data_IF_905270574487
#
_entry.id   IF_905270574487
#
_cell.length_a   1.000
_cell.length_b   1.000
_cell.length_c   1.000
_cell.angle_alpha   90.00
_cell.angle_beta   90.00
_cell.angle_gamma   90.00
#
_symmetry.space_group_name_H-M   'P 1'
#
loop_
_entity.id
_entity.type
_entity.pdbx_description
1 polymer ?
#
# COMPACT_ATOMS: atom_id res chain seq x y z
N UNK A 1 -11.06 6.07 -14.66
CA UNK A 1 -9.54 6.38 -15.19
C UNK A 1 -9.53 4.48 -15.73
N UNK A 2 -8.99 4.76 -16.98
CA UNK A 2 -8.84 3.25 -17.57
C UNK A 2 -7.10 2.93 -16.68
N UNK A 3 -6.91 1.13 -16.17
CA UNK A 3 -6.03 0.94 -16.27
C UNK A 3 -4.71 0.98 -17.57
N UNK A 4 -3.59 1.23 -17.43
CA UNK A 4 -3.07 0.68 -18.72
C UNK A 4 -3.26 -1.09 -19.03
N UNK A 5 -2.55 -0.92 -20.04
CA UNK A 5 -2.60 -2.64 -20.97
C UNK A 5 -1.72 -3.70 -19.76
N UNK A 6 -0.89 -2.87 -19.19
CA UNK A 6 0.30 -3.66 -18.48
C UNK A 6 0.65 -2.47 -17.58
N UNK A 7 1.37 -2.64 -16.27
CA UNK A 7 2.02 -2.23 -15.63
C UNK A 7 3.64 -3.07 -15.70
N UNK A 8 5.03 -2.12 -15.57
CA UNK A 8 6.23 -2.51 -15.88
C UNK A 8 6.73 -2.12 -14.82
N UNK A 9 6.98 -2.92 -13.52
CA UNK A 9 7.57 -1.94 -12.69
C UNK A 9 9.18 -1.89 -12.62
N UNK A 10 10.10 -1.49 -12.42
CA UNK A 10 11.59 -1.35 -12.51
C UNK A 10 12.32 -1.18 -11.50
N UNK A 11 12.13 -2.48 -10.68
CA UNK A 11 13.52 -2.90 -9.16
C UNK A 11 14.80 -2.18 -9.71
N UNK A 12 15.07 -2.03 -8.96
CA UNK A 12 16.89 -1.29 -9.12
C UNK A 12 17.78 -2.02 -8.09
N UNK A 13 18.88 -2.53 -8.58
CA UNK A 13 19.82 -3.27 -7.51
C UNK A 13 20.19 -2.29 -6.64
N UNK A 14 20.44 -3.38 -4.98
CA UNK A 14 20.96 -2.43 -4.04
C UNK A 14 21.70 -3.45 -3.19
N UNK A 15 22.94 -2.59 -3.00
CA UNK A 15 23.85 -3.56 -1.92
C UNK A 15 23.71 -3.37 -0.49
N UNK A 16 23.22 -4.14 0.21
CA UNK A 16 22.90 -4.04 1.81
C UNK A 16 23.64 -5.46 2.42
N UNK A 17 24.63 -5.24 3.17
CA UNK A 17 25.25 -6.17 4.24
C UNK A 17 26.18 -7.06 3.58
N UNK A 18 26.68 -6.75 2.05
CA UNK A 18 27.33 -7.26 1.23
C UNK A 18 26.69 -8.23 0.22
N UNK A 19 24.90 -8.00 0.48
CA UNK A 19 24.13 -9.16 -0.29
C UNK A 19 23.58 -8.40 -1.02
N UNK A 20 23.25 -8.59 -2.92
CA UNK A 20 22.21 -7.73 -3.66
C UNK A 20 21.01 -8.19 -3.48
N UNK A 21 20.24 -7.10 -3.50
CA UNK A 21 18.71 -7.00 -3.03
C UNK A 21 18.32 -6.15 -4.97
N UNK A 22 16.80 -6.97 -4.92
CA UNK A 22 16.21 -5.47 -5.70
C UNK A 22 15.33 -4.57 -4.89
N UNK A 23 14.85 -3.75 -5.20
CA UNK A 23 14.01 -2.22 -4.13
C UNK A 23 13.04 -1.62 -5.14
N UNK A 24 12.14 -1.62 -5.12
CA UNK A 24 11.00 -0.68 -5.34
C UNK A 24 10.25 0.47 -4.79
N UNK A 25 10.73 1.24 -4.99
CA UNK A 25 9.88 1.92 -3.72
C UNK A 25 8.79 2.90 -4.74
N UNK A 26 8.04 3.35 -3.47
CA UNK A 26 6.38 3.89 -4.48
C UNK A 26 5.47 4.75 -2.99
N UNK A 27 4.84 5.95 -3.45
CA UNK A 27 3.88 6.33 -2.43
C UNK A 27 3.03 7.36 -3.20
N UNK A 28 2.98 7.37 -4.22
CA UNK A 28 1.92 8.32 -5.12
C UNK A 28 0.81 8.77 -4.29
N UNK A 29 0.86 10.36 -3.91
CA UNK A 29 -0.71 10.64 -2.87
C UNK A 29 -1.09 11.38 -4.10
N UNK A 30 -1.77 10.85 -4.52
CA UNK A 30 -2.38 11.07 -5.73
C UNK A 30 -1.84 12.05 -7.11
N UNK A 31 -0.38 12.03 -6.84
CA UNK A 31 0.47 12.59 -8.28
C UNK A 31 1.73 11.72 -7.91
N UNK A 32 2.58 11.36 -9.17
CA UNK A 32 4.02 10.87 -8.89
C UNK A 32 4.91 11.71 -8.39
N UNK A 33 5.68 10.85 -7.52
CA UNK A 33 6.90 11.39 -6.75
C UNK A 33 8.32 10.96 -7.78
N UNK A 34 9.13 11.14 -7.57
CA UNK A 34 10.19 11.26 -7.47
C UNK A 34 10.33 9.53 -8.18
N UNK A 35 10.40 9.00 -7.02
CA UNK A 35 11.00 7.44 -6.80
C UNK A 35 9.93 6.84 -8.02
N UNK A 36 8.35 6.72 -7.06
CA UNK A 36 7.55 6.43 -8.59
C UNK A 36 8.03 6.52 -10.25
N UNK A 37 8.39 7.69 -10.08
CA UNK A 37 8.93 7.65 -11.80
C UNK A 37 10.32 6.56 -11.87
N UNK A 38 10.74 6.66 -10.95
CA UNK A 38 11.87 5.73 -11.18
C UNK A 38 12.01 4.57 -11.01
N UNK A 39 10.90 3.99 -10.31
CA UNK A 39 10.76 2.39 -10.10
C UNK A 39 9.23 1.93 -10.41
N UNK A 40 8.51 2.97 -11.29
CA UNK A 40 7.44 2.40 -11.94
C UNK A 40 6.17 1.89 -11.15
N UNK A 41 6.45 2.03 -9.93
CA UNK A 41 5.70 1.48 -8.56
C UNK A 41 4.33 2.37 -7.91
N UNK A 42 3.91 3.17 -8.88
CA UNK A 42 2.79 4.10 -8.31
C UNK A 42 1.89 2.91 -8.24
N UNK A 43 1.25 2.24 -8.36
CA UNK A 43 0.51 0.83 -8.50
C UNK A 43 0.12 0.49 -7.36
N UNK A 44 1.33 0.37 -6.61
CA UNK A 44 1.07 -0.54 -5.12
C UNK A 44 0.37 0.46 -4.51
N UNK A 45 1.08 2.22 -4.54
CA UNK A 45 0.53 2.66 -3.22
C UNK A 45 -1.05 2.68 -3.14
N UNK A 46 -1.79 3.06 -2.07
CA UNK A 46 -3.08 3.25 -1.92
C UNK A 46 -3.97 3.86 -2.06
N UNK A 47 -3.44 5.28 -2.59
CA UNK A 47 -3.81 6.23 -3.11
C UNK A 47 -4.04 6.05 -4.68
N UNK A 48 -3.25 4.95 -5.43
CA UNK A 48 -3.37 4.72 -6.60
C UNK A 48 -4.68 4.51 -7.36
N UNK A 49 -5.25 4.76 -8.38
CA UNK A 49 -6.63 4.88 -8.97
C UNK A 49 -6.50 3.90 -9.30
N UNK A 50 -7.26 3.10 -9.01
CA UNK A 50 -7.93 1.59 -9.46
C UNK A 50 -9.75 0.84 -8.49
N UNK A 51 -10.20 0.79 -9.81
CA UNK A 51 -11.88 -0.03 -9.66
C UNK A 51 -11.61 -1.13 -8.96
N UNK A 52 -12.14 -1.43 -8.12
CA UNK A 52 -11.99 -2.78 -7.50
C UNK A 52 -13.36 -2.87 -6.03
N UNK A 53 -14.02 -3.93 -5.94
CA UNK A 53 -14.91 -4.17 -5.23
C UNK A 53 -14.54 -5.46 -4.33
N UNK A 54 -14.71 -4.78 -3.06
CA UNK A 54 -14.46 -5.48 -1.45
C UNK A 54 -16.31 -5.83 -1.11
N UNK A 55 -15.35 -7.27 -0.64
CA UNK A 55 -16.93 -7.90 0.42
C UNK A 55 -16.64 -8.14 2.15
N UNK A 56 -16.99 -7.80 2.70
CA UNK A 56 -16.63 -8.22 4.28
C UNK A 56 -17.84 -8.07 4.95
N UNK A 57 -18.28 -9.54 5.58
CA UNK A 57 -19.81 -9.06 6.07
C UNK A 57 -20.92 -9.93 5.36
N UNK A 58 -20.81 -10.21 4.16
CA UNK A 58 -21.83 -10.28 3.35
C UNK A 58 -22.22 -8.78 2.64
N UNK A 59 -21.86 -7.90 2.90
CA UNK A 59 -21.77 -6.57 2.33
C UNK A 59 -21.05 -6.35 1.12
N UNK A 60 -21.00 -5.53 -0.75
CA UNK A 60 -19.81 -5.59 -1.64
C UNK A 60 -20.37 -4.24 -1.62
N UNK A 61 -19.32 -3.39 -1.65
CA UNK A 61 -19.00 -2.36 -1.74
C UNK A 61 -18.11 -2.02 -2.79
N UNK A 62 -18.33 -0.99 -3.79
CA UNK A 62 -16.84 -0.41 -5.18
C UNK A 62 -16.47 0.62 -3.90
N UNK A 63 -14.82 0.41 -5.03
CA UNK A 63 -14.03 1.32 -4.60
C UNK A 63 -13.04 2.29 -5.61
N UNK A 64 -12.60 3.45 -5.64
CA UNK A 64 -11.88 4.12 -7.03
C UNK A 64 -10.12 3.99 -5.92
N UNK A 65 -10.12 3.78 -5.15
CA UNK A 65 -8.24 3.43 -4.16
C UNK A 65 -8.68 2.51 -3.49
N UNK A 66 -7.49 2.33 -2.61
CA UNK A 66 -7.12 1.20 -1.50
C UNK A 66 -7.14 1.94 -0.29
N UNK A 67 -7.18 3.34 -0.33
CA UNK A 67 -7.32 4.10 1.05
C UNK A 67 -8.85 4.23 0.78
N UNK A 68 -9.79 4.69 -0.02
CA UNK A 68 -11.06 4.51 -0.21
C UNK A 68 -11.76 3.60 0.67
N UNK A 69 -10.67 2.21 0.11
CA UNK A 69 -11.53 0.92 0.93
C UNK A 69 -11.07 0.68 2.09
N UNK A 70 -9.81 1.11 2.71
CA UNK A 70 -9.32 0.86 3.85
C UNK A 70 -10.32 1.72 4.94
N UNK A 71 -10.42 3.16 4.32
CA UNK A 71 -11.19 3.95 5.52
C UNK A 71 -12.74 4.05 5.86
N UNK A 72 -13.25 3.06 5.14
CA UNK A 72 -14.36 2.72 4.64
C UNK A 72 -14.37 1.27 5.67
N UNK A 73 -13.64 0.88 6.18
CA UNK A 73 -13.61 -0.77 6.91
C UNK A 73 -13.90 0.11 8.42
N UNK A 74 -13.88 1.15 8.50
CA UNK A 74 -13.85 1.89 10.11
C UNK A 74 -15.46 2.20 9.93
N UNK A 75 -16.03 2.58 9.42
CA UNK A 75 -17.42 2.34 9.38
C UNK A 75 -18.12 1.66 8.50
N UNK A 76 -17.78 0.20 8.32
CA UNK A 76 -18.64 -0.85 7.29
C UNK A 76 -19.91 -1.00 7.36
N UNK A 77 -20.47 -1.01 8.55
CA UNK A 77 -21.90 -1.67 8.34
C UNK A 77 -23.15 -0.24 8.86
N UNK A 78 -22.45 1.12 8.44
CA UNK A 78 -23.43 2.30 8.49
C UNK A 78 -23.13 2.86 6.95
N UNK A 79 -24.34 3.70 6.95
CA UNK A 79 -24.58 4.17 5.39
C UNK A 79 -23.31 5.42 5.63
N UNK A 80 -22.04 5.98 6.27
CA UNK A 80 -20.99 6.72 6.72
C UNK A 80 -20.18 5.60 5.41
N UNK A 81 -20.47 4.55 4.98
CA UNK A 81 -19.40 4.13 4.26
C UNK A 81 -19.80 4.75 2.84
N UNK A 82 -20.76 4.97 2.46
CA UNK A 82 -21.02 5.33 1.25
C UNK A 82 -20.39 6.53 0.36
N UNK A 83 -19.68 7.23 1.74
CA UNK A 83 -18.88 8.57 1.60
C UNK A 83 -17.37 8.25 0.87
N UNK A 84 -17.17 6.85 0.67
CA UNK A 84 -15.89 6.46 0.62
C UNK A 84 -15.80 5.44 -1.05
N UNK A 85 -17.47 5.01 -1.11
CA UNK A 85 -17.65 3.93 -2.58
C UNK A 85 -17.43 4.42 -3.31
N UNK A 86 -16.91 4.28 -4.82
CA UNK A 86 -16.52 4.59 -5.88
C UNK A 86 -17.38 5.85 -6.48
N UNK A 87 -18.89 5.98 -6.49
CA UNK A 87 -20.01 6.76 -6.82
C UNK A 87 -19.54 8.28 -6.09
N UNK A 88 -19.02 8.19 -5.00
CA UNK A 88 -18.86 9.86 -4.20
C UNK A 88 -16.68 9.77 -3.83
N UNK A 89 -16.55 9.26 -3.92
CA UNK A 89 -15.11 9.37 -3.73
C UNK A 89 -13.91 8.55 -4.96
N UNK A 90 -13.57 9.79 -5.28
CA UNK A 90 -12.42 9.33 -6.40
C UNK A 90 -10.96 9.21 -6.18
N UNK A 91 -10.81 9.66 -5.06
CA UNK A 91 -9.32 10.05 -5.00
C UNK A 91 -8.76 9.59 -3.62
N UNK A 92 -7.50 9.21 -3.60
CA UNK A 92 -7.22 9.05 -2.19
C UNK A 92 -7.04 9.77 -1.16
N UNK A 93 -6.59 11.31 -1.36
CA UNK A 93 -6.62 12.27 -0.66
C UNK A 93 -8.16 12.61 0.18
N UNK A 94 -9.06 12.73 -1.40
CA UNK A 94 -10.48 12.61 -1.02
C UNK A 94 -10.95 11.08 -0.14
N UNK A 95 -10.34 10.50 0.31
CA UNK A 95 -10.92 9.76 1.23
C UNK A 95 -9.92 9.86 2.31
N UNK A 96 -8.71 9.90 2.51
CA UNK A 96 -8.17 10.41 3.58
C UNK A 96 -8.46 11.67 4.57
N UNK A 97 -9.06 12.92 4.02
CA UNK A 97 -9.98 13.82 4.10
C UNK A 97 -11.17 13.61 4.43
N UNK A 98 -12.13 12.59 4.25
CA UNK A 98 -13.06 12.04 3.89
C UNK A 98 -13.55 11.00 5.83
N UNK A 99 -12.19 10.51 6.19
CA UNK A 99 -12.27 9.77 7.58
C UNK A 99 -12.25 10.76 8.80
N UNK A 100 -12.31 12.05 8.71
CA UNK A 100 -12.66 13.13 9.12
C UNK A 100 -13.67 13.30 9.90
N UNK A 101 -14.90 12.54 9.05
CA UNK A 101 -16.19 13.17 9.20
C UNK A 101 -17.00 11.77 9.78
N UNK A 102 -16.20 10.51 9.53
CA UNK A 102 -17.09 9.76 10.35
C UNK A 102 -17.00 9.80 12.25
N UNK A 103 -18.15 9.73 12.22
CA UNK A 103 -19.01 10.10 13.60
C UNK A 103 -18.64 9.02 14.69
N UNK A 104 -18.05 7.85 14.37
CA UNK A 104 -17.71 6.99 15.30
C UNK A 104 -17.26 5.83 14.92
N UNK A 105 -16.01 5.76 14.38
CA UNK A 105 -14.71 5.04 14.00
C UNK A 105 -15.09 3.69 14.49
N UNK A 106 -15.24 2.45 13.96
CA UNK A 106 -15.19 1.53 14.28
C UNK A 106 -13.21 0.65 14.41
N UNK A 107 -12.92 0.90 15.31
CA UNK A 107 -11.71 0.74 15.86
C UNK A 107 -11.25 -1.23 15.59
N UNK A 108 -12.10 -1.75 15.10
CA UNK A 108 -12.34 -3.36 14.59
C UNK A 108 -11.70 -3.10 13.49
N UNK A 109 -11.95 -2.40 12.51
CA UNK A 109 -12.03 -2.05 11.22
C UNK A 109 -12.65 -3.26 10.74
N UNK A 110 -14.40 -3.63 10.49
CA UNK A 110 -15.11 -4.37 10.29
C UNK A 110 -14.98 -5.74 11.19
N UNK A 111 -14.35 -5.68 12.19
CA UNK A 111 -13.59 -7.44 12.77
C UNK A 111 -12.34 -8.00 12.29
N UNK A 112 -12.18 -7.25 11.54
CA UNK A 112 -10.75 -7.81 10.57
C UNK A 112 -9.54 -6.92 11.31
N UNK A 113 -9.24 -6.32 12.14
CA UNK A 113 -7.84 -5.46 13.07
C UNK A 113 -7.74 -4.53 11.98
N UNK A 114 -6.89 -3.95 11.97
CA UNK A 114 -6.23 -3.05 11.43
C UNK A 114 -5.42 -3.36 10.08
N UNK A 115 -4.48 -4.92 10.53
CA UNK A 115 -3.61 -5.42 9.64
C UNK A 115 -4.61 -6.14 8.27
N UNK A 116 -5.62 -6.60 9.33
CA UNK A 116 -6.29 -7.59 8.24
C UNK A 116 -7.25 -7.39 7.56
N UNK A 117 -7.78 -5.63 7.45
CA UNK A 117 -8.05 -5.05 7.31
C UNK A 117 -7.45 -4.17 5.63
N UNK A 118 -6.33 -4.43 5.75
CA UNK A 118 -5.59 -3.83 5.04
C UNK A 118 -5.22 -5.08 3.80
N UNK A 119 -4.73 -5.56 4.73
CA UNK A 119 -4.57 -7.03 3.68
C UNK A 119 -5.95 -7.46 2.98
N UNK A 120 -7.13 -7.76 3.22
CA UNK A 120 -8.30 -8.21 2.74
C UNK A 120 -8.03 -7.05 1.47
N UNK A 121 -8.15 -5.73 1.79
CA UNK A 121 -8.43 -4.73 0.43
C UNK A 121 -7.48 -4.66 -0.43
N UNK A 122 -5.68 -4.89 0.01
CA UNK A 122 -5.01 -4.97 -1.20
C UNK A 122 -5.55 -6.83 -2.06
N UNK A 123 -5.87 -7.39 -1.52
CA UNK A 123 -6.25 -8.99 -2.03
C UNK A 123 -7.33 -8.40 -2.97
N UNK A 124 -8.20 -7.80 -2.55
CA UNK A 124 -9.30 -6.77 -3.06
C UNK A 124 -8.59 -6.43 -4.43
N UNK A 125 -7.80 -5.28 -4.32
CA UNK A 125 -7.43 -4.35 -5.68
C UNK A 125 -6.47 -5.29 -6.31
N UNK A 126 -5.90 -6.18 -5.79
CA UNK A 126 -4.94 -6.86 -6.67
C UNK A 126 -5.51 -8.36 -7.01
N UNK A 127 -6.64 -8.57 -7.34
CA UNK A 127 -8.10 -9.59 -8.27
C UNK A 127 -7.81 -8.84 -9.58
N UNK A 128 -7.74 -7.20 -9.57
CA UNK A 128 -7.45 -7.30 -10.72
C UNK A 128 -6.19 -8.03 -11.59
N UNK A 129 -6.17 -8.52 -13.22
CA UNK A 129 -5.64 -9.21 -13.98
C UNK A 129 -4.15 -8.50 -13.61
N UNK A 130 -4.77 -6.90 -14.31
CA UNK A 130 -3.73 -6.25 -14.77
C UNK A 130 -2.56 -5.68 -13.84
N UNK A 131 -3.40 -5.19 -12.40
CA UNK A 131 -3.01 -5.29 -10.79
C UNK A 131 -1.86 -6.67 -10.83
N UNK A 132 -2.45 -7.19 -10.51
CA UNK A 132 -2.04 -8.35 -10.26
C UNK A 132 -0.35 -8.66 -10.86
N UNK A 133 -0.85 -8.78 -12.41
CA UNK A 133 0.69 -8.87 -13.18
C UNK A 133 1.88 -8.08 -12.64
N UNK A 134 1.31 -6.51 -12.43
CA UNK A 134 2.09 -5.49 -12.31
C UNK A 134 3.00 -6.04 -10.48
N UNK A 135 2.11 -6.31 -9.18
CA UNK A 135 2.57 -7.07 -8.53
C UNK A 135 3.54 -8.11 -8.54
N UNK A 136 3.49 -9.30 -9.32
CA UNK A 136 4.25 -10.38 -9.53
C UNK A 136 5.47 -9.35 -10.43
N UNK A 137 5.70 -9.10 -11.35
CA UNK A 137 6.62 -8.20 -12.00
C UNK A 137 7.55 -7.89 -11.65
N UNK A 138 7.44 -7.76 -10.09
CA UNK A 138 7.97 -7.07 -8.85
C UNK A 138 9.11 -8.24 -8.71
N UNK A 139 8.92 -8.93 -8.73
CA UNK A 139 9.87 -10.14 -8.48
C UNK A 139 9.98 -10.49 -7.19
N UNK A 140 11.05 -10.53 -6.91
CA UNK A 140 11.44 -11.04 -4.98
C UNK A 140 12.39 -9.05 -4.56
N UNK A 141 12.12 -7.96 -5.05
CA UNK A 141 12.15 -6.74 -5.01
C UNK A 141 11.64 -6.70 -3.50
N UNK A 142 12.23 -5.90 -2.44
CA UNK A 142 11.48 -5.54 -1.40
C UNK A 142 10.70 -4.20 -1.88
N UNK A 143 9.73 -4.37 -1.34
CA UNK A 143 8.28 -3.03 -1.69
C UNK A 143 8.67 -2.37 -0.64
N UNK A 144 8.86 -0.38 -1.01
CA UNK A 144 9.23 0.69 0.18
C UNK A 144 7.91 1.42 -0.25
N UNK A 145 7.24 1.34 0.52
CA UNK A 145 6.14 2.78 0.99
C UNK A 145 7.28 3.94 1.23
N UNK A 146 7.58 4.87 0.65
CA UNK A 146 8.49 5.78 1.19
C UNK A 146 7.82 6.85 0.55
N UNK A 147 7.41 7.93 2.11
CA UNK A 147 6.89 9.24 1.97
C UNK A 147 7.58 10.28 1.80
N UNK A 148 7.21 11.36 1.64
CA UNK A 148 8.54 12.62 1.00
C UNK A 148 8.88 12.86 2.07
N UNK A 149 8.43 13.10 3.39
CA UNK A 149 9.14 13.73 4.56
C UNK A 149 8.72 12.72 5.79
N UNK A 150 9.37 12.91 6.71
CA UNK A 150 9.31 12.70 8.07
C UNK A 150 8.38 13.26 8.89
N UNK A 151 7.33 12.42 10.18
CA UNK A 151 6.25 12.50 10.28
C UNK A 151 5.25 12.33 9.70
N UNK A 152 4.94 11.43 8.33
CA UNK A 152 3.61 11.31 7.73
C UNK A 152 3.10 10.59 7.96
N UNK A 153 3.96 8.81 8.20
CA UNK A 153 3.37 7.50 8.27
C UNK A 153 4.22 6.72 9.05
N UNK A 154 4.67 6.24 10.01
CA UNK A 154 5.42 5.54 10.82
C UNK A 154 5.30 3.93 10.90
N UNK A 155 3.82 3.51 10.04
CA UNK A 155 3.25 2.09 10.42
C UNK A 155 3.64 1.57 8.99
N UNK A 156 2.47 2.35 7.88
CA UNK A 156 2.46 1.73 6.53
C UNK A 156 4.00 2.09 5.93
N UNK A 157 4.27 3.56 5.96
CA UNK A 157 5.24 3.65 5.23
C UNK A 157 6.49 3.36 6.43
N UNK A 158 7.80 4.06 5.84
CA UNK A 158 9.08 4.02 6.49
C UNK A 158 9.12 5.69 7.22
N UNK A 159 8.17 6.22 7.39
CA UNK A 159 8.33 7.41 7.54
C UNK A 159 9.58 8.42 6.86
N UNK A 160 10.15 8.09 5.34
CA UNK A 160 11.13 8.84 5.29
C UNK A 160 12.48 8.17 5.05
N UNK A 161 12.95 7.69 6.58
CA UNK A 161 13.88 7.99 7.20
C UNK A 161 14.48 6.46 7.58
N UNK A 162 13.42 5.77 7.58
CA UNK A 162 13.07 4.40 8.18
C UNK A 162 13.55 4.21 9.31
N UNK A 163 13.15 5.39 10.47
CA UNK A 163 13.74 5.50 11.49
C UNK A 163 12.22 5.63 12.52
N UNK A 164 11.77 4.52 13.20
CA UNK A 164 10.38 5.12 13.98
C UNK A 164 11.19 6.12 15.39
N UNK A 165 10.32 7.34 15.77
CA UNK A 165 10.34 7.88 16.41
C UNK A 165 10.64 7.11 18.28
N UNK A 166 9.74 6.05 18.28
CA UNK A 166 9.48 5.35 19.54
C UNK A 166 9.82 3.94 19.97
N UNK A 167 10.55 3.35 18.82
CA UNK A 167 10.92 1.83 18.70
C UNK A 167 12.26 1.59 18.62
N UNK A 168 13.15 1.41 19.32
CA UNK A 168 14.42 0.86 19.44
C UNK A 168 14.59 -0.39 18.65
N UNK A 169 13.76 -1.27 18.31
CA UNK A 169 13.77 -2.36 17.76
C UNK A 169 13.10 -2.54 16.51
N UNK A 170 13.11 -1.19 15.91
CA UNK A 170 12.51 -1.24 14.50
C UNK A 170 11.11 -1.92 13.87
N UNK A 171 10.43 -2.32 14.83
CA UNK A 171 9.34 -3.79 14.26
C UNK A 171 8.45 -3.55 13.45
N UNK A 172 7.98 -2.04 13.22
CA UNK A 172 6.26 -1.80 12.28
C UNK A 172 7.11 -0.92 11.85
N UNK A 173 8.04 -0.36 10.55
CA UNK A 173 7.72 0.52 9.50
C UNK A 173 7.49 -0.94 8.26
N UNK A 174 6.84 0.61 7.07
CA UNK A 174 6.97 -0.18 5.65
C UNK A 174 5.96 -0.95 5.93
N UNK A 175 4.62 -1.26 6.44
CA UNK A 175 3.91 -2.28 7.04
C UNK A 175 3.15 -2.66 5.49
N UNK A 176 3.07 -1.49 4.64
CA UNK A 176 2.33 -2.13 3.69
C UNK A 176 2.53 -2.12 2.02
N UNK A 177 4.32 -2.09 2.46
CA UNK A 177 5.21 -2.44 1.29
C UNK A 177 5.56 -4.21 1.76
N UNK A 178 5.37 -4.69 3.09
CA UNK A 178 5.25 -6.17 3.88
C UNK A 178 4.05 -6.58 3.33
N UNK A 179 3.06 -6.28 3.22
CA UNK A 179 1.71 -6.60 3.14
C UNK A 179 1.49 -7.06 1.79
N UNK A 180 2.34 -6.14 0.87
CA UNK A 180 2.28 -6.51 -0.49
C UNK A 180 2.83 -7.39 -0.95
N UNK A 181 4.00 -7.08 -0.48
CA UNK A 181 4.89 -8.49 -1.02
C UNK A 181 4.31 -10.04 -0.21
N UNK A 182 3.37 -10.31 0.98
CA UNK A 182 2.64 -11.09 0.96
C UNK A 182 1.86 -11.56 0.11
N UNK A 183 1.08 -10.33 -0.37
CA UNK A 183 -0.52 -10.22 -1.31
C UNK A 183 0.29 -10.95 -2.63
N UNK A 184 1.49 -10.82 -2.81
CA UNK A 184 2.57 -10.90 -4.19
C UNK A 184 2.73 -12.71 -3.60
N UNK A 185 3.08 -12.85 -3.26
CA UNK A 185 3.18 -14.56 -2.58
C UNK A 185 1.91 -15.31 -2.99
N UNK A 186 0.68 -14.85 -2.34
CA UNK A 186 -0.67 -15.34 -2.65
C UNK A 186 -0.69 -15.49 -4.13
N UNK A 187 -0.37 -14.12 -4.85
CA UNK A 187 -0.87 -14.18 -6.17
C UNK A 187 -0.38 -15.37 -6.97
N UNK A 188 0.76 -15.72 -6.67
CA UNK A 188 2.06 -17.02 -6.96
C UNK A 188 3.27 -16.11 -7.61
N UNK A 189 3.63 -15.39 -7.06
CA UNK A 189 4.85 -14.60 -6.97
C UNK A 189 5.60 -15.16 -6.34
N UNK A 190 7.01 -14.04 -5.47
CA UNK A 190 7.57 -14.20 -4.55
C UNK A 190 7.33 -13.58 -3.44
N UNK A 191 7.39 -13.95 -2.41
CA UNK A 191 7.36 -13.13 -1.14
C UNK A 191 8.28 -12.48 -0.98
N UNK A 192 8.74 -11.76 0.02
CA UNK A 192 9.48 -10.66 0.43
C UNK A 192 11.20 -11.43 0.48
N UNK A 193 12.19 -10.66 -0.18
CA UNK A 193 13.73 -10.88 -0.05
C UNK A 193 13.76 -11.58 0.94
N UNK A 194 14.52 -12.87 1.02
CA UNK A 194 15.81 -13.59 1.73
C UNK A 194 17.09 -12.39 2.07
N UNK A 195 17.36 -13.15 3.30
CA UNK A 195 18.35 -11.90 3.73
C UNK A 195 18.20 -11.32 5.26
N UNK A 196 19.26 -10.91 5.55
CA UNK A 196 19.52 -9.92 7.08
C UNK A 196 19.69 -8.33 6.62
N UNK A 197 18.47 -7.72 6.36
CA UNK A 197 18.71 -6.19 6.02
C UNK A 197 17.11 -5.64 7.24
N UNK A 198 17.08 -4.67 7.18
CA UNK A 198 16.25 -3.42 7.93
C UNK A 198 15.56 -2.56 6.65
N UNK A 199 14.41 -2.03 7.50
CA UNK A 199 13.65 -0.95 6.70
C UNK A 199 14.48 0.18 5.70
N UNK A 200 15.37 0.74 6.96
CA UNK A 200 16.58 1.99 7.06
C UNK A 200 17.56 1.40 6.17
N UNK A 201 17.68 0.45 5.76
CA UNK A 201 19.53 -0.35 4.73
C UNK A 201 18.21 -0.04 3.38
N UNK A 202 17.06 -0.61 3.18
CA UNK A 202 16.06 0.02 1.98
C UNK A 202 16.15 1.58 1.93
N UNK A 203 15.97 2.21 2.74
CA UNK A 203 15.08 3.68 2.96
C UNK A 203 16.66 4.88 2.20
N UNK A 204 17.85 4.15 2.61
CA UNK A 204 19.16 4.93 1.75
C UNK A 204 19.27 5.07 0.75
N UNK A 205 18.26 3.85 -0.05
CA UNK A 205 18.24 3.67 -1.53
C UNK A 205 17.33 4.12 -2.36
N UNK A 206 16.04 4.93 -1.76
CA UNK A 206 14.91 5.17 -2.40
C UNK A 206 14.98 6.24 -2.92
N UNK A 207 15.96 6.86 -3.17
CA UNK A 207 16.02 8.16 -3.35
C UNK A 207 17.43 8.41 -4.57
N UNK A 208 17.83 7.30 -4.76
CA UNK A 208 19.33 7.10 -5.58
C UNK A 208 18.68 6.39 -7.20
#
# INVERSE_FOLDING_TARGET
>A
MTLPKTLAPKPKAVTINNQSYNLVAFYYPDYDTGWDLAFQGQFLANFYRCNFSLTINGITATFNTAEAAFQATKCWNTTEREMFEAAQCDTGTQAFNNKKKIASPDTSYAGLGRDGAMKAVLTAKFSDPVLRQGLIATGDAYLLEHNERKGRDDYWSDDHDGLKQHDPLGKTLNMLGKTLMEVREECGGVGAPKGRYTVVDFTSHAEK
#
